data_IF_864279645765
#
_entry.id   IF_864279645765
#
_cell.length_a   1.000
_cell.length_b   1.000
_cell.length_c   1.000
_cell.angle_alpha   90.00
_cell.angle_beta   90.00
_cell.angle_gamma   90.00
#
_symmetry.space_group_name_H-M   'P 1'
#
loop_
_entity.id
_entity.type
_entity.pdbx_description
1 polymer ?
#
# COMPACT_ATOMS: atom_id res chain seq x y z
N UNK A 1 -49.99 -37.79 12.13
CA UNK A 1 -49.55 -36.44 11.59
C UNK A 1 -48.80 -36.41 9.76
N UNK A 2 -50.05 -36.24 8.96
CA UNK A 2 -49.35 -36.45 7.55
C UNK A 2 -47.79 -35.24 7.33
N UNK A 3 -47.74 -36.26 6.84
CA UNK A 3 -45.82 -36.07 5.86
C UNK A 3 -46.36 -34.56 4.94
N UNK A 4 -45.68 -33.55 5.57
CA UNK A 4 -45.94 -31.88 5.03
C UNK A 4 -45.59 -31.93 3.53
N UNK A 5 -46.88 -31.73 2.48
CA UNK A 5 -46.49 -31.81 1.17
C UNK A 5 -45.41 -31.00 1.11
N UNK A 6 -44.60 -31.50 -0.29
CA UNK A 6 -43.43 -30.72 -0.23
C UNK A 6 -43.82 -29.44 -1.31
N UNK A 7 -43.17 -28.27 -1.20
CA UNK A 7 -43.65 -26.77 -1.95
C UNK A 7 -43.54 -27.05 -3.62
N UNK A 8 -44.52 -26.33 -4.52
CA UNK A 8 -44.18 -26.15 -5.56
C UNK A 8 -42.71 -24.78 -6.22
N UNK A 9 -42.57 -25.09 -6.88
CA UNK A 9 -41.93 -24.27 -7.94
C UNK A 9 -42.11 -22.72 -7.47
N UNK A 10 -43.20 -22.06 -7.90
CA UNK A 10 -44.02 -21.42 -7.57
C UNK A 10 -44.15 -20.57 -6.39
N UNK A 11 -45.09 -22.23 -5.37
CA UNK A 11 -45.14 -21.32 -3.96
C UNK A 11 -43.67 -20.53 -3.51
N UNK A 12 -42.36 -21.29 -3.87
CA UNK A 12 -41.07 -21.19 -3.40
C UNK A 12 -40.54 -19.62 -3.85
N UNK A 13 -40.56 -19.47 -5.36
CA UNK A 13 -40.75 -18.07 -5.78
C UNK A 13 -41.33 -16.73 -4.96
N UNK A 14 -42.79 -17.52 -4.77
CA UNK A 14 -43.62 -16.54 -3.77
C UNK A 14 -43.44 -16.55 -2.05
N UNK A 15 -42.76 -17.18 -1.69
CA UNK A 15 -42.35 -17.31 -0.54
C UNK A 15 -41.16 -16.60 -0.39
N UNK A 16 -39.82 -16.79 -0.92
CA UNK A 16 -38.87 -16.01 -1.22
C UNK A 16 -39.43 -14.44 -1.32
N UNK A 17 -40.34 -14.10 -2.23
CA UNK A 17 -40.62 -12.70 -2.67
C UNK A 17 -41.69 -12.12 -1.18
N UNK A 18 -42.28 -12.75 -0.44
CA UNK A 18 -42.99 -12.51 0.58
C UNK A 18 -42.01 -12.25 1.84
N UNK A 19 -40.71 -13.45 1.76
CA UNK A 19 -39.84 -12.95 2.81
C UNK A 19 -39.11 -11.77 2.82
N UNK A 20 -38.55 -11.43 1.69
CA UNK A 20 -38.60 -10.00 1.13
C UNK A 20 -39.18 -8.99 1.46
N UNK A 21 -40.60 -8.78 1.57
CA UNK A 21 -41.48 -7.86 1.80
C UNK A 21 -41.66 -7.82 3.42
N UNK A 22 -42.06 -8.82 3.88
CA UNK A 22 -42.14 -8.94 5.41
C UNK A 22 -40.52 -8.45 6.13
N UNK A 23 -40.12 -8.95 5.72
CA UNK A 23 -38.16 -8.85 6.54
C UNK A 23 -37.17 -7.75 5.90
N UNK A 24 -37.32 -7.32 4.79
CA UNK A 24 -36.98 -6.21 4.22
C UNK A 24 -37.19 -4.75 4.87
N UNK A 25 -38.25 -4.35 5.38
CA UNK A 25 -38.86 -3.02 6.09
C UNK A 25 -38.80 -3.28 7.66
N UNK A 26 -37.69 -2.30 8.02
CA UNK A 26 -37.69 -2.14 9.76
C UNK A 26 -38.98 -1.42 10.01
N UNK A 27 -39.30 -2.34 11.59
CA UNK A 27 -40.83 -1.78 11.66
C UNK A 27 -40.47 -0.49 12.48
N UNK A 28 -39.14 0.17 12.24
CA UNK A 28 -39.12 1.23 13.56
C UNK A 28 -37.43 1.37 13.32
N UNK A 29 -36.98 2.39 13.96
CA UNK A 29 -35.85 2.51 14.16
C UNK A 29 -34.66 1.88 15.13
N UNK A 30 -34.53 0.83 14.30
CA UNK A 30 -33.87 -0.47 15.12
C UNK A 30 -32.25 -0.28 15.30
N UNK A 31 -32.05 -0.54 16.53
CA UNK A 31 -30.65 -0.70 16.80
C UNK A 31 -29.86 -2.02 16.03
N UNK A 32 -28.10 -1.60 16.03
CA UNK A 32 -27.13 -2.25 15.78
C UNK A 32 -26.94 -3.79 15.86
N UNK A 33 -27.44 -4.46 16.58
CA UNK A 33 -28.06 -5.90 17.26
C UNK A 33 -29.21 -6.34 16.45
N UNK A 34 -30.37 -5.69 16.97
CA UNK A 34 -31.27 -6.07 15.95
C UNK A 34 -31.66 -6.26 14.76
N UNK A 35 -31.09 -5.27 14.19
CA UNK A 35 -30.40 -5.26 12.36
C UNK A 35 -29.65 -6.69 11.95
N UNK A 36 -28.47 -7.05 12.95
CA UNK A 36 -27.93 -8.12 12.78
C UNK A 36 -28.69 -9.11 12.58
N UNK A 37 -29.44 -9.20 14.14
CA UNK A 37 -30.72 -10.59 14.08
C UNK A 37 -31.78 -10.40 12.74
N UNK A 38 -31.92 -9.61 12.86
CA UNK A 38 -32.70 -9.73 11.06
C UNK A 38 -32.35 -9.87 10.15
N UNK A 39 -31.38 -9.60 9.89
CA UNK A 39 -30.37 -10.25 8.39
C UNK A 39 -30.55 -11.65 8.94
N UNK A 40 -29.93 -12.17 9.77
CA UNK A 40 -29.46 -13.37 10.29
C UNK A 40 -30.99 -14.57 10.17
N UNK A 41 -32.02 -13.90 10.00
CA UNK A 41 -33.19 -14.42 10.25
C UNK A 41 -33.41 -14.80 8.73
N UNK A 42 -33.42 -13.34 7.98
CA UNK A 42 -33.67 -13.26 6.55
C UNK A 42 -32.83 -14.38 5.77
N UNK A 43 -31.46 -14.23 5.75
CA UNK A 43 -30.73 -15.05 5.47
C UNK A 43 -30.61 -16.71 5.16
N UNK A 44 -30.97 -16.98 6.69
CA UNK A 44 -31.63 -18.09 6.73
C UNK A 44 -32.71 -19.25 6.26
N UNK A 45 -33.66 -18.15 6.30
CA UNK A 45 -34.86 -18.44 5.20
C UNK A 45 -34.53 -18.14 4.02
N UNK A 46 -34.25 -17.57 3.69
CA UNK A 46 -33.57 -17.55 2.17
C UNK A 46 -32.66 -18.83 1.87
N UNK A 47 -31.80 -19.03 2.48
CA UNK A 47 -30.66 -20.86 2.38
C UNK A 47 -31.55 -21.79 2.33
N UNK A 48 -32.39 -21.89 3.36
CA UNK A 48 -33.35 -22.71 2.63
C UNK A 48 -34.16 -22.44 2.08
N UNK A 49 -35.51 -21.72 1.47
CA UNK A 49 -35.55 -21.32 -0.17
C UNK A 49 -35.25 -21.69 -1.10
N UNK A 50 -33.79 -21.42 -1.05
CA UNK A 50 -32.81 -21.63 -2.25
C UNK A 50 -32.49 -22.91 -2.09
N UNK A 51 -32.30 -24.02 -1.24
CA UNK A 51 -32.02 -25.45 -1.57
C UNK A 51 -33.38 -25.93 -1.82
N UNK A 52 -34.51 -25.58 -1.41
CA UNK A 52 -35.71 -26.34 -1.65
C UNK A 52 -36.26 -26.03 -3.41
N UNK A 53 -35.45 -24.93 -3.86
CA UNK A 53 -35.63 -24.67 -5.16
C UNK A 53 -34.72 -25.23 -6.20
N UNK A 54 -33.63 -25.69 -5.52
CA UNK A 54 -32.27 -26.64 -5.96
C UNK A 54 -32.85 -27.94 -6.32
N UNK A 55 -33.35 -28.44 -5.24
CA UNK A 55 -33.47 -29.57 -4.86
C UNK A 55 -34.80 -29.74 -5.93
N UNK A 56 -35.61 -29.10 -6.49
CA UNK A 56 -36.92 -29.22 -7.33
C UNK A 56 -36.71 -28.85 -8.92
N UNK A 57 -34.94 -28.27 -9.04
CA UNK A 57 -34.48 -28.26 -10.40
C UNK A 57 -33.65 -29.30 -10.86
N UNK A 58 -33.34 -30.61 -9.79
CA UNK A 58 -32.62 -31.25 -9.74
C UNK A 58 -33.54 -32.61 -10.06
N UNK A 59 -34.75 -32.76 -9.24
CA UNK A 59 -35.85 -33.78 -9.44
C UNK A 59 -36.79 -33.23 -10.92
N UNK A 60 -36.11 -31.97 -11.25
CA UNK A 60 -37.03 -31.48 -12.85
C UNK A 60 -35.76 -32.37 -14.07
N UNK A 61 -34.31 -32.36 -14.25
CA UNK A 61 -33.64 -32.77 -14.99
C UNK A 61 -33.85 -34.18 -15.07
N UNK A 62 -34.30 -35.08 -13.91
CA UNK A 62 -34.70 -36.44 -14.36
C UNK A 62 -36.03 -37.37 -14.83
N UNK A 63 -36.61 -36.05 -15.02
CA UNK A 63 -38.13 -36.27 -15.63
C UNK A 63 -37.93 -35.66 -17.37
N UNK A 64 -36.95 -36.11 -18.06
CA UNK A 64 -36.79 -35.84 -19.54
C UNK A 64 -37.31 -37.07 -20.44
N UNK A 65 -38.22 -37.23 -20.25
CA UNK A 65 -39.24 -37.91 -20.89
C UNK A 65 -37.69 -38.82 -22.63
N UNK A 66 -37.57 -39.74 -22.82
CA UNK A 66 -37.06 -40.41 -24.13
C UNK A 66 -38.42 -40.54 -25.02
N UNK A 67 -39.24 -40.03 -25.95
CA UNK A 67 -39.88 -40.77 -26.65
C UNK A 67 -39.41 -41.43 -28.02
N UNK A 68 -40.33 -42.85 -27.89
CA UNK A 68 -40.03 -43.28 -29.26
C UNK A 68 -38.73 -44.12 -29.91
N UNK A 69 -38.33 -45.32 -29.36
CA UNK A 69 -38.75 -45.82 -31.11
C UNK A 69 -37.89 -47.53 -30.66
N UNK A 70 -39.24 -48.58 -30.70
CA UNK A 70 -39.05 -49.63 -31.12
C UNK A 70 -38.25 -50.52 -31.13
N UNK A 71 -38.92 -51.98 -29.84
CA UNK A 71 -37.71 -53.28 -30.51
C UNK A 71 -37.06 -53.54 -29.71
N UNK A 72 -37.04 -54.87 -29.15
CA UNK A 72 -37.74 -56.28 -29.28
C UNK A 72 -37.42 -57.03 -27.35
N UNK A 73 -38.56 -57.83 -27.38
CA UNK A 73 -38.40 -58.87 -26.36
C UNK A 73 -37.34 -59.24 -25.23
N UNK A 74 -37.85 -59.66 -23.81
CA UNK A 74 -37.59 -60.71 -23.30
C UNK A 74 -38.26 -60.25 -22.54
N UNK A 75 -39.10 -61.75 -21.78
CA UNK A 75 -40.18 -61.83 -20.55
C UNK A 75 -38.86 -62.24 -19.12
N UNK A 76 -39.27 -61.67 -18.35
CA UNK A 76 -39.61 -62.32 -17.12
C UNK A 76 -40.30 -61.55 -15.68
N UNK A 77 -41.58 -62.52 -15.80
CA UNK A 77 -42.23 -62.78 -14.33
C UNK A 77 -42.04 -62.58 -13.18
N UNK A 78 -43.16 -62.17 -12.06
CA UNK A 78 -42.73 -62.48 -10.83
C UNK A 78 -42.94 -61.31 -9.89
N UNK A 79 -45.01 -61.72 -9.60
CA UNK A 79 -45.85 -61.12 -8.81
C UNK A 79 -45.20 -61.58 -7.41
N UNK A 80 -45.03 -61.40 -6.19
CA UNK A 80 -45.56 -61.61 -4.99
C UNK A 80 -45.96 -60.59 -3.92
N UNK A 81 -46.95 -60.49 -3.44
CA UNK A 81 -47.28 -59.46 -2.04
C UNK A 81 -46.75 -60.57 -0.94
N UNK A 82 -46.93 -60.08 0.44
CA UNK A 82 -47.00 -60.32 1.87
C UNK A 82 -45.33 -60.62 2.11
N UNK A 83 -45.17 -60.29 3.35
CA UNK A 83 -45.08 -60.29 4.59
C UNK A 83 -44.71 -59.85 5.84
N UNK A 84 -44.97 -59.25 7.00
CA UNK A 84 -45.28 -58.68 7.85
C UNK A 84 -44.79 -59.52 9.05
N UNK A 85 -42.83 -59.92 9.67
CA UNK A 85 -42.71 -60.26 10.42
C UNK A 85 -41.50 -59.46 11.28
N UNK A 86 -41.27 -59.26 12.27
CA UNK A 86 -40.76 -59.12 13.10
C UNK A 86 -39.24 -58.30 13.05
N UNK A 87 -39.30 -57.23 14.09
CA UNK A 87 -37.87 -57.07 14.64
C UNK A 87 -36.98 -57.97 15.09
N UNK A 88 -36.00 -58.30 14.73
CA UNK A 88 -34.76 -58.48 15.19
C UNK A 88 -33.88 -57.44 15.61
N UNK A 89 -33.33 -57.63 16.64
CA UNK A 89 -32.25 -56.91 17.34
C UNK A 89 -30.95 -56.74 16.47
N UNK A 90 -30.60 -55.42 16.28
CA UNK A 90 -29.89 -54.73 15.31
C UNK A 90 -28.25 -54.93 16.32
N UNK A 91 -27.83 -55.98 16.37
CA UNK A 91 -26.33 -56.24 16.89
C UNK A 91 -25.37 -55.54 16.68
N UNK A 92 -25.40 -54.30 17.23
CA UNK A 92 -24.39 -53.26 16.10
C UNK A 92 -22.51 -53.65 16.04
N UNK A 93 -22.62 -54.89 16.46
CA UNK A 93 -21.13 -55.85 15.95
C UNK A 93 -21.14 -56.19 14.82
N UNK A 94 -22.46 -56.67 14.21
CA UNK A 94 -22.55 -57.17 12.92
C UNK A 94 -22.44 -56.20 11.28
N UNK A 95 -23.30 -55.07 12.00
CA UNK A 95 -23.36 -53.39 11.45
C UNK A 95 -21.75 -53.37 11.17
N UNK A 96 -21.07 -53.26 12.43
CA UNK A 96 -19.93 -52.47 12.18
C UNK A 96 -19.21 -53.75 10.90
N UNK A 97 -19.19 -55.09 11.00
CA UNK A 97 -18.69 -55.84 10.40
C UNK A 97 -18.87 -56.14 8.78
N UNK A 98 -19.86 -55.95 8.58
CA UNK A 98 -20.83 -55.52 7.31
C UNK A 98 -20.22 -54.09 6.61
N UNK A 99 -20.23 -53.64 7.65
CA UNK A 99 -19.66 -51.78 7.01
C UNK A 99 -18.54 -51.88 6.90
N UNK A 100 -17.10 -52.54 7.61
CA UNK A 100 -15.81 -52.92 7.48
C UNK A 100 -15.89 -53.48 5.88
N UNK A 101 -16.85 -54.75 6.02
CA UNK A 101 -16.33 -55.08 4.36
C UNK A 101 -16.83 -54.72 3.45
N UNK A 102 -18.01 -53.95 3.65
CA UNK A 102 -18.18 -52.94 2.49
C UNK A 102 -17.03 -51.21 2.46
N UNK A 103 -16.65 -51.42 3.24
CA UNK A 103 -15.73 -50.16 2.95
C UNK A 103 -14.25 -51.18 2.50
N UNK A 104 -14.09 -52.10 2.63
CA UNK A 104 -12.73 -53.08 1.95
C UNK A 104 -12.90 -53.26 0.59
N UNK A 105 -14.32 -54.01 0.14
CA UNK A 105 -14.63 -54.24 -1.20
C UNK A 105 -14.87 -52.85 -1.79
N UNK A 106 -15.54 -51.54 -1.28
CA UNK A 106 -15.05 -50.46 -2.36
C UNK A 106 -13.66 -50.07 -2.40
N UNK A 107 -12.92 -50.20 -1.41
CA UNK A 107 -11.57 -50.13 -1.81
C UNK A 107 -10.41 -50.54 -2.49
N UNK A 108 -11.14 -52.18 -2.59
CA UNK A 108 -10.32 -53.13 -3.69
C UNK A 108 -11.07 -52.79 -4.87
N UNK A 109 -12.21 -52.61 -5.46
CA UNK A 109 -12.77 -51.85 -6.60
C UNK A 109 -11.99 -50.78 -7.19
N UNK A 110 -11.62 -49.69 -6.13
CA UNK A 110 -11.11 -48.08 -6.41
C UNK A 110 -9.62 -48.84 -6.98
N UNK A 111 -9.28 -49.61 -6.06
CA UNK A 111 -7.99 -50.09 -6.58
C UNK A 111 -7.30 -50.81 -7.62
N UNK A 112 -8.79 -52.12 -8.02
CA UNK A 112 -8.54 -52.84 -9.19
C UNK A 112 -8.94 -51.61 -10.75
N UNK A 113 -9.78 -50.56 -10.59
CA UNK A 113 -9.68 -49.66 -11.50
C UNK A 113 -8.66 -48.33 -11.83
N UNK A 114 -7.70 -48.60 -10.77
CA UNK A 114 -7.00 -47.76 -11.12
C UNK A 114 -5.43 -47.90 -11.32
N UNK A 115 -5.50 -49.38 -12.37
CA UNK A 115 -4.69 -50.42 -12.94
C UNK A 115 -5.07 -50.12 -14.44
N UNK A 116 -5.43 -48.99 -14.74
CA UNK A 116 -5.53 -48.51 -16.10
C UNK A 116 -4.78 -47.51 -16.43
N UNK A 117 -3.72 -47.67 -17.33
CA UNK A 117 -2.44 -46.67 -16.87
C UNK A 117 -2.83 -44.92 -17.29
N UNK A 118 -3.19 -44.62 -15.99
CA UNK A 118 -3.71 -42.91 -16.72
C UNK A 118 -2.29 -42.39 -15.96
N UNK A 119 -1.23 -42.09 -17.10
CA UNK A 119 -0.57 -41.02 -16.87
C UNK A 119 -1.10 -39.77 -16.05
N UNK A 120 0.08 -39.34 -15.29
CA UNK A 120 -0.13 -38.16 -13.64
C UNK A 120 -0.71 -37.12 -15.23
N UNK A 121 -1.83 -36.41 -15.41
CA UNK A 121 -2.06 -35.02 -16.42
C UNK A 121 -1.39 -34.53 -15.65
N UNK A 122 -0.34 -34.27 -15.88
CA UNK A 122 0.53 -33.08 -15.22
C UNK A 122 0.16 -31.92 -16.34
N UNK A 123 -0.35 -30.91 -15.54
CA UNK A 123 -1.52 -30.11 -15.78
C UNK A 123 -0.71 -28.91 -16.53
N UNK A 124 -0.59 -29.22 -18.04
CA UNK A 124 0.15 -28.64 -18.67
C UNK A 124 0.57 -26.71 -18.55
N UNK A 125 1.16 -27.03 -18.63
CA UNK A 125 1.65 -25.34 -18.45
C UNK A 125 0.95 -24.01 -19.25
N UNK A 126 0.59 -24.52 -20.23
CA UNK A 126 -0.68 -24.18 -21.51
C UNK A 126 -2.05 -23.77 -20.90
N UNK A 127 -1.85 -24.95 -20.37
CA UNK A 127 -3.68 -24.83 -19.69
C UNK A 127 -4.02 -24.01 -18.02
N UNK A 128 -2.79 -23.96 -17.57
CA UNK A 128 -2.73 -23.24 -16.68
C UNK A 128 -2.70 -21.69 -16.70
N UNK A 129 -1.66 -21.24 -17.95
CA UNK A 129 -1.85 -20.31 -18.88
C UNK A 129 -3.27 -19.96 -19.29
N UNK A 130 -3.93 -20.34 -19.84
CA UNK A 130 -5.31 -20.12 -20.07
C UNK A 130 -6.32 -19.66 -19.45
N UNK A 131 -5.86 -20.73 -18.43
CA UNK A 131 -7.16 -20.34 -17.25
C UNK A 131 -7.02 -18.69 -16.24
N UNK A 132 -5.63 -18.56 -16.24
CA UNK A 132 -4.98 -17.15 -15.84
C UNK A 132 -5.25 -16.49 -16.71
N UNK A 133 -4.95 -16.38 -18.09
CA UNK A 133 -5.59 -15.62 -18.87
C UNK A 133 -7.20 -15.45 -19.03
N UNK A 134 -7.78 -16.36 -19.04
CA UNK A 134 -9.32 -16.22 -18.59
C UNK A 134 -9.63 -15.35 -17.65
N UNK A 135 -9.03 -15.68 -16.39
CA UNK A 135 -9.42 -14.88 -15.15
C UNK A 135 -9.12 -13.54 -15.23
N UNK A 136 -7.80 -13.43 -15.83
CA UNK A 136 -7.67 -11.61 -16.05
C UNK A 136 -8.56 -11.22 -16.79
N UNK A 137 -8.74 -11.64 -17.87
CA UNK A 137 -10.43 -11.31 -18.59
C UNK A 137 -11.33 -11.39 -18.09
N UNK A 138 -11.85 -11.59 -16.99
CA UNK A 138 -13.35 -11.99 -16.38
C UNK A 138 -13.01 -10.43 -14.93
N UNK A 139 -11.55 -11.01 -14.40
CA UNK A 139 -11.36 -9.20 -13.54
C UNK A 139 -11.30 -7.99 -14.47
N UNK A 140 -10.62 -8.28 -15.53
CA UNK A 140 -11.13 -6.75 -16.41
C UNK A 140 -12.49 -6.31 -17.03
N UNK A 141 -13.57 -7.67 -16.88
CA UNK A 141 -14.70 -7.43 -17.62
C UNK A 141 -15.27 -6.83 -16.14
N UNK A 142 -15.04 -7.32 -15.14
CA UNK A 142 -15.80 -6.83 -13.69
C UNK A 142 -15.37 -5.25 -13.18
N UNK A 143 -13.60 -5.18 -13.51
CA UNK A 143 -13.72 -4.00 -13.06
C UNK A 143 -13.94 -2.37 -14.51
N UNK A 144 -14.31 -2.99 -15.43
CA UNK A 144 -14.60 -2.15 -16.42
C UNK A 144 -16.40 -2.07 -16.21
N UNK A 145 -17.20 -2.57 -15.37
CA UNK A 145 -18.01 -2.66 -15.02
C UNK A 145 -18.57 -2.24 -13.37
N UNK A 146 -17.73 -1.51 -12.84
CA UNK A 146 -17.30 -1.18 -10.92
C UNK A 146 -17.79 0.19 -11.14
N UNK A 147 -19.21 0.79 -10.17
CA UNK A 147 -19.24 1.95 -10.75
C UNK A 147 -18.56 2.89 -9.83
N UNK A 148 -18.12 3.98 -9.89
CA UNK A 148 -17.45 5.05 -8.97
C UNK A 148 -17.27 4.59 -7.83
N UNK A 149 -18.42 4.76 -6.99
CA UNK A 149 -18.87 4.33 -5.64
C UNK A 149 -17.98 2.87 -5.16
N UNK A 150 -18.18 1.87 -6.03
CA UNK A 150 -17.52 0.10 -5.96
C UNK A 150 -16.24 0.76 -6.22
N UNK A 151 -15.44 1.63 -6.93
CA UNK A 151 -14.12 1.44 -7.31
C UNK A 151 -13.77 2.34 -5.90
N UNK A 152 -14.19 2.86 -5.40
CA UNK A 152 -13.82 3.77 -4.46
C UNK A 152 -13.91 3.06 -3.00
N UNK A 153 -15.09 2.30 -2.92
CA UNK A 153 -14.90 1.06 -1.54
C UNK A 153 -13.92 0.21 -1.66
N UNK A 154 -13.64 -0.22 -2.80
CA UNK A 154 -12.48 -1.30 -3.32
C UNK A 154 -11.11 -1.09 -3.10
N UNK A 155 -10.80 0.47 -3.62
CA UNK A 155 -9.84 1.31 -2.93
C UNK A 155 -9.59 1.26 -1.72
N UNK A 156 -10.45 1.84 -1.11
CA UNK A 156 -10.39 1.87 0.43
C UNK A 156 -9.98 1.03 1.07
N UNK A 157 -10.60 -0.22 0.82
CA UNK A 157 -10.14 -1.46 1.52
C UNK A 157 -9.30 -1.94 1.45
N UNK A 158 -8.37 -1.90 -0.16
CA UNK A 158 -6.76 -2.42 -0.37
C UNK A 158 -5.78 -1.28 0.24
N UNK A 159 -6.25 0.21 0.44
CA UNK A 159 -5.43 0.97 1.04
C UNK A 159 -5.23 0.38 2.36
N UNK A 160 -6.77 0.53 3.25
CA UNK A 160 -6.51 -0.38 4.87
C UNK A 160 -5.93 -1.74 4.65
N UNK A 161 -6.23 -2.76 3.90
CA UNK A 161 -5.14 -3.71 4.06
C UNK A 161 -3.91 -3.89 3.56
N UNK A 162 -3.31 -2.78 2.63
CA UNK A 162 -1.98 -2.17 2.87
C UNK A 162 -1.36 -1.54 4.02
N UNK A 163 -2.10 -0.84 4.30
CA UNK A 163 -1.77 -0.30 5.85
C UNK A 163 -1.23 -1.40 6.77
N UNK A 164 -2.76 -2.13 7.07
CA UNK A 164 -2.81 -3.45 7.97
C UNK A 164 -1.19 -4.34 7.65
N UNK A 165 -1.21 -4.40 6.77
CA UNK A 165 0.22 -5.48 6.24
C UNK A 165 1.32 -4.89 6.67
N UNK A 166 1.71 -3.73 6.57
CA UNK A 166 2.53 -2.67 6.52
C UNK A 166 2.72 -2.74 8.01
N UNK A 167 1.89 -2.58 8.93
CA UNK A 167 2.07 -2.62 10.31
C UNK A 167 2.59 -3.61 10.89
N UNK A 168 2.18 -4.94 10.05
CA UNK A 168 2.78 -6.12 10.75
C UNK A 168 4.08 -6.44 10.51
N UNK A 169 4.89 -5.51 9.35
CA UNK A 169 5.72 -5.89 8.66
C UNK A 169 7.06 -5.87 9.86
N UNK A 170 7.95 -6.84 10.12
CA UNK A 170 9.23 -6.56 10.70
C UNK A 170 10.26 -5.97 10.03
N UNK A 171 11.20 -5.43 10.48
CA UNK A 171 12.19 -4.75 10.37
C UNK A 171 12.93 -5.31 8.74
N UNK A 172 13.19 -6.85 8.84
CA UNK A 172 14.22 -7.91 7.99
C UNK A 172 13.40 -7.74 6.61
N UNK A 173 11.63 -8.10 6.93
CA UNK A 173 10.92 -7.64 5.74
C UNK A 173 10.74 -6.22 5.08
N UNK A 174 11.10 -5.52 5.95
CA UNK A 174 10.85 -4.11 5.08
C UNK A 174 11.92 -4.04 3.92
N UNK A 175 13.28 -4.15 4.66
CA UNK A 175 14.52 -3.70 3.80
C UNK A 175 14.27 -4.35 2.27
N UNK A 176 14.23 -5.54 1.92
CA UNK A 176 14.27 -6.19 0.72
C UNK A 176 13.18 -5.42 0.07
N UNK A 177 11.62 -4.85 0.34
CA UNK A 177 10.65 -4.58 0.20
C UNK A 177 11.00 -2.65 -0.51
N UNK A 178 12.31 -2.41 0.68
CA UNK A 178 12.41 -1.05 0.28
C UNK A 178 13.43 -0.82 -1.46
N UNK A 179 14.61 -2.09 -1.08
CA UNK A 179 15.54 -2.44 -2.25
C UNK A 179 14.90 -2.46 -3.64
N UNK A 180 13.48 -3.74 -3.57
CA UNK A 180 12.66 -3.84 -4.49
C UNK A 180 12.35 -2.18 -5.06
N UNK A 181 11.54 -1.27 -4.77
CA UNK A 181 10.96 0.18 -4.59
C UNK A 181 12.08 0.89 -5.22
N UNK A 182 13.81 0.97 -4.76
CA UNK A 182 14.59 1.44 -5.03
C UNK A 182 15.04 1.16 -6.40
N UNK A 183 15.05 -0.02 -6.41
CA UNK A 183 15.50 -0.31 -7.79
C UNK A 183 14.69 0.07 -9.07
N UNK A 184 12.84 -0.41 -8.81
CA UNK A 184 12.02 0.41 -9.17
C UNK A 184 12.18 1.55 -10.16
N UNK A 185 12.38 2.37 -8.95
CA UNK A 185 12.30 3.95 -9.38
C UNK A 185 13.74 4.46 -10.06
N UNK A 186 14.88 3.74 -9.71
CA UNK A 186 16.43 3.15 -10.80
C UNK A 186 16.45 3.53 -12.72
N UNK A 187 15.16 2.47 -12.60
CA UNK A 187 14.60 1.94 -13.68
C UNK A 187 13.70 2.82 -14.64
N UNK A 188 13.13 3.48 -13.66
CA UNK A 188 11.99 4.17 -14.17
C UNK A 188 12.70 5.45 -14.30
N UNK A 189 13.62 6.19 -13.51
CA UNK A 189 14.25 7.47 -13.93
C UNK A 189 15.29 7.05 -15.23
N UNK A 190 15.83 5.72 -15.62
CA UNK A 190 16.84 5.57 -16.64
C UNK A 190 15.79 5.56 -17.50
N UNK A 191 14.29 5.36 -17.83
CA UNK A 191 13.52 5.29 -18.80
C UNK A 191 12.77 6.60 -19.12
N UNK A 192 13.07 7.60 -17.93
CA UNK A 192 12.13 8.66 -18.56
C UNK A 192 12.76 9.46 -19.54
N UNK A 193 11.77 9.75 -20.24
CA UNK A 193 12.26 10.93 -21.63
C UNK A 193 12.35 12.43 -21.20
N UNK A 194 13.54 13.30 -21.48
CA UNK A 194 13.86 14.49 -20.79
C UNK A 194 12.65 14.91 -21.05
N UNK A 195 11.70 15.30 -21.53
CA UNK A 195 10.73 16.07 -21.15
C UNK A 195 9.81 15.96 -19.83
N UNK A 196 9.56 14.52 -19.63
CA UNK A 196 9.25 14.16 -18.17
C UNK A 196 10.17 14.71 -17.08
N UNK A 197 11.39 14.05 -16.86
CA UNK A 197 12.25 14.55 -15.94
C UNK A 197 12.65 16.16 -15.55
N UNK A 198 11.94 16.76 -16.68
CA UNK A 198 11.63 18.56 -16.84
C UNK A 198 10.68 18.67 -15.76
N UNK A 199 9.35 18.11 -16.06
CA UNK A 199 8.04 18.36 -15.45
C UNK A 199 8.11 17.73 -13.94
N UNK A 200 9.38 16.35 -13.97
CA UNK A 200 9.31 16.32 -12.46
C UNK A 200 10.18 17.27 -11.36
N UNK A 201 11.37 17.60 -12.28
CA UNK A 201 11.84 19.00 -11.51
C UNK A 201 11.49 20.01 -11.05
N UNK A 202 10.48 20.59 -12.22
CA UNK A 202 10.02 21.82 -12.25
C UNK A 202 8.74 21.58 -10.90
N UNK A 203 7.89 20.24 -10.89
CA UNK A 203 6.89 19.86 -9.68
C UNK A 203 7.68 20.38 -8.89
N UNK A 204 9.07 19.42 -8.78
CA UNK A 204 9.73 19.40 -7.07
C UNK A 204 10.19 20.69 -6.87
N UNK A 205 10.59 21.66 -7.43
CA UNK A 205 10.85 23.26 -7.56
C UNK A 205 9.89 23.74 -6.87
N UNK A 206 8.55 23.71 -7.46
CA UNK A 206 7.55 24.29 -6.85
C UNK A 206 7.04 24.23 -5.97
N UNK A 207 7.11 22.57 -5.60
CA UNK A 207 6.57 22.01 -4.41
C UNK A 207 7.66 22.53 -3.07
N UNK A 208 9.05 22.59 -3.55
CA UNK A 208 10.34 22.89 -2.31
C UNK A 208 9.59 24.43 -2.28
N UNK A 209 9.21 25.89 -3.24
CA UNK A 209 8.98 26.76 -2.51
C UNK A 209 7.45 26.93 -1.65
N UNK A 210 6.58 26.24 -2.40
CA UNK A 210 5.57 26.11 -1.26
C UNK A 210 6.00 25.96 0.11
N UNK A 211 6.17 24.96 0.05
CA UNK A 211 6.80 24.09 1.27
C UNK A 211 7.72 25.84 2.02
N UNK A 212 8.54 26.28 1.73
CA UNK A 212 9.29 26.90 2.06
C UNK A 212 8.44 27.83 2.45
N UNK A 213 7.50 28.86 1.58
CA UNK A 213 6.74 29.48 1.72
C UNK A 213 5.70 29.30 3.01
N UNK A 214 4.97 28.12 2.93
CA UNK A 214 4.63 27.71 4.32
C UNK A 214 5.26 27.79 5.98
N UNK A 215 6.55 27.84 5.41
CA UNK A 215 7.43 27.63 6.67
C UNK A 215 7.49 29.05 7.35
N UNK A 216 7.26 29.55 8.51
CA UNK A 216 7.65 30.99 9.25
C UNK A 216 8.32 30.89 9.35
N UNK A 217 8.48 32.57 9.08
CA UNK A 217 10.55 33.06 8.94
C UNK A 217 10.89 32.65 10.52
N UNK A 218 10.46 32.55 11.81
CA UNK A 218 11.25 32.02 12.95
C UNK A 218 11.27 30.45 12.73
N UNK A 219 10.62 29.63 12.61
CA UNK A 219 10.76 28.31 12.48
C UNK A 219 12.18 28.05 11.60
N UNK A 220 12.52 29.19 10.46
CA UNK A 220 13.01 29.09 9.20
C UNK A 220 14.78 29.23 10.06
N UNK A 221 15.12 30.36 11.10
CA UNK A 221 15.62 30.44 12.00
C UNK A 221 15.90 29.50 13.10
N UNK A 222 14.92 29.06 13.56
CA UNK A 222 14.99 27.91 14.54
C UNK A 222 15.86 26.91 14.23
N UNK A 223 15.47 26.05 13.12
CA UNK A 223 16.01 25.08 12.42
C UNK A 223 17.73 25.28 12.12
N UNK A 224 18.32 27.06 11.36
CA UNK A 224 19.60 27.12 11.03
C UNK A 224 19.93 27.30 12.41
N UNK A 225 20.28 27.81 13.64
CA UNK A 225 20.12 28.30 14.45
C UNK A 225 20.92 27.06 15.48
N UNK A 226 19.94 26.06 15.22
CA UNK A 226 20.07 24.52 16.18
C UNK A 226 21.19 23.83 14.93
N UNK A 227 21.04 23.91 13.85
CA UNK A 227 21.93 23.18 13.04
C UNK A 227 23.34 23.90 13.66
N UNK A 228 23.04 24.68 13.36
CA UNK A 228 24.59 26.00 13.59
C UNK A 228 25.02 25.37 15.27
N UNK A 229 24.48 25.16 16.28
CA UNK A 229 24.59 24.78 17.34
C UNK A 229 25.30 23.29 17.68
N UNK A 230 24.92 22.48 16.68
CA UNK A 230 24.80 21.37 16.95
C UNK A 230 26.51 20.98 15.68
N UNK A 231 26.97 21.97 15.21
CA UNK A 231 28.06 21.67 14.33
C UNK A 231 29.20 21.91 15.32
N UNK A 232 30.53 20.85 15.02
CA UNK A 232 31.52 20.97 15.74
C UNK A 232 32.72 21.91 15.03
N UNK A 233 33.40 22.59 15.82
CA UNK A 233 34.92 23.36 15.76
C UNK A 233 35.28 23.15 14.39
N UNK A 234 35.42 22.06 13.88
CA UNK A 234 36.40 21.51 13.01
C UNK A 234 35.25 22.06 11.75
N UNK A 235 33.85 21.82 11.61
CA UNK A 235 33.31 21.70 10.77
C UNK A 235 32.96 23.33 10.28
N UNK A 236 32.78 24.06 11.63
CA UNK A 236 32.65 25.80 11.48
C UNK A 236 33.75 26.22 10.62
N UNK A 237 35.15 25.70 11.19
CA UNK A 237 36.40 26.62 10.39
C UNK A 237 36.13 25.63 9.16
N UNK A 238 36.21 24.17 9.13
CA UNK A 238 35.91 23.90 7.43
C UNK A 238 34.91 24.44 6.24
N UNK A 239 33.70 25.17 7.05
CA UNK A 239 32.77 26.13 5.93
C UNK A 239 33.44 27.23 6.42
N UNK A 240 34.39 27.89 6.99
CA UNK A 240 34.72 29.28 7.16
C UNK A 240 35.89 29.34 5.96
N UNK A 241 37.20 28.59 5.85
CA UNK A 241 37.64 28.36 4.88
C UNK A 241 36.91 28.07 3.42
N UNK A 242 36.11 27.27 3.34
CA UNK A 242 35.54 27.38 2.02
C UNK A 242 34.89 28.70 1.53
N UNK A 243 34.16 29.05 2.53
CA UNK A 243 33.49 30.74 2.44
C UNK A 243 34.75 31.31 1.90
N UNK A 244 35.91 31.43 2.67
CA UNK A 244 37.20 32.46 2.24
C UNK A 244 37.45 32.20 0.65
N UNK A 245 37.61 30.68 0.61
CA UNK A 245 38.44 30.44 -0.65
C UNK A 245 37.02 30.98 -1.80
N UNK A 246 35.90 30.45 -1.58
CA UNK A 246 34.73 31.17 -3.07
C UNK A 246 35.15 32.81 -3.05
N UNK A 247 34.53 33.73 -1.77
CA UNK A 247 35.17 34.81 -1.87
C UNK A 247 36.45 35.58 -2.47
N UNK A 248 37.79 34.44 -2.31
CA UNK A 248 38.26 34.99 -3.34
C UNK A 248 38.79 34.73 -4.67
N UNK A 249 37.78 33.52 -5.03
CA UNK A 249 37.57 33.46 -6.65
C UNK A 249 36.85 34.37 -6.79
N UNK A 250 35.76 34.63 -6.67
CA UNK A 250 34.52 35.28 -6.35
C UNK A 250 35.37 37.12 -6.94
N UNK A 251 36.03 37.16 -6.08
CA UNK A 251 37.18 38.67 -6.32
C UNK A 251 37.89 38.76 -7.19
N UNK A 252 38.50 37.83 -7.48
CA UNK A 252 39.39 37.33 -8.80
C UNK A 252 38.54 37.77 -9.85
N UNK A 253 37.54 37.21 -10.21
CA UNK A 253 36.72 37.11 -11.19
C UNK A 253 36.23 38.80 -11.32
N UNK A 254 35.65 39.55 -10.21
CA UNK A 254 34.73 40.40 -10.23
C UNK A 254 35.81 41.80 -11.45
N UNK A 255 34.83 42.21 -12.04
CA UNK A 255 35.49 43.70 -12.94
C UNK A 255 35.72 44.90 -12.39
N UNK A 256 36.35 45.90 -12.71
CA UNK A 256 36.99 47.16 -11.99
C UNK A 256 35.33 47.68 -11.30
N UNK A 257 34.21 47.95 -12.42
CA UNK A 257 33.31 48.06 -11.74
C UNK A 257 32.25 47.66 -10.82
N UNK A 258 32.39 46.54 -11.21
CA UNK A 258 31.64 45.25 -9.88
C UNK A 258 32.59 45.97 -8.22
N UNK A 259 34.09 46.17 -8.80
CA UNK A 259 35.07 46.27 -7.13
C UNK A 259 34.65 47.82 -6.95
N UNK A 260 34.94 48.82 -7.86
CA UNK A 260 33.99 50.33 -7.38
C UNK A 260 32.68 50.56 -6.98
N UNK A 261 31.66 49.59 -6.68
CA UNK A 261 30.50 49.38 -6.28
C UNK A 261 30.85 48.58 -5.11
N UNK A 262 31.34 47.71 -4.63
CA UNK A 262 31.27 47.18 -3.73
C UNK A 262 32.04 47.87 -2.75
N UNK A 263 32.87 48.64 -3.24
CA UNK A 263 33.73 49.98 -2.31
C UNK A 263 33.11 51.03 -1.96
N UNK A 264 31.88 51.56 -2.80
CA UNK A 264 31.02 52.43 -2.30
C UNK A 264 30.62 52.05 -1.70
N UNK A 265 29.30 50.99 -1.50
CA UNK A 265 28.70 50.73 -0.42
C UNK A 265 29.33 49.93 0.71
N UNK A 266 30.70 49.74 0.73
CA UNK A 266 31.61 49.70 1.72
C UNK A 266 31.71 51.32 2.60
N UNK A 267 32.20 51.77 1.62
CA UNK A 267 32.33 53.10 2.29
C UNK A 267 30.82 53.53 3.13
N UNK A 268 30.02 53.39 2.31
CA UNK A 268 28.38 54.19 2.87
C UNK A 268 28.25 53.41 4.15
N UNK A 269 28.16 52.03 4.30
CA UNK A 269 28.00 51.23 5.53
C UNK A 269 29.07 51.89 7.07
N UNK A 270 30.03 51.96 6.34
CA UNK A 270 30.96 52.22 7.22
C UNK A 270 30.95 53.73 7.61
N UNK A 271 30.40 54.45 7.11
CA UNK A 271 29.69 55.94 7.62
C UNK A 271 28.84 55.66 8.14
N UNK A 272 27.76 55.17 7.77
CA UNK A 272 26.84 54.56 8.93
C UNK A 272 27.40 54.21 9.87
N UNK A 273 27.70 53.01 9.96
CA UNK A 273 27.92 52.38 11.26
C UNK A 273 28.37 53.67 12.51
N UNK A 274 30.12 54.60 11.55
CA UNK A 274 29.91 55.61 12.38
C UNK A 274 29.09 56.66 13.13
N UNK A 275 28.16 56.82 12.13
CA UNK A 275 27.28 57.74 12.55
C UNK A 275 26.51 57.19 13.59
N UNK A 276 25.97 56.06 13.68
CA UNK A 276 25.30 55.41 14.49
C UNK A 276 26.34 55.20 16.21
N UNK A 277 27.45 55.15 16.04
CA UNK A 277 28.08 54.60 17.21
C UNK A 277 28.04 55.97 18.31
N UNK A 278 27.94 55.05 19.36
CA UNK A 278 27.86 55.88 20.84
C UNK A 278 29.05 56.70 21.11
N UNK A 279 28.96 57.69 22.34
CA UNK A 279 30.51 58.46 22.57
C UNK A 279 31.55 57.31 23.19
N UNK A 280 30.92 56.13 24.16
CA UNK A 280 32.19 55.60 24.17
C UNK A 280 32.56 54.22 23.41
N UNK A 281 31.79 53.74 22.34
CA UNK A 281 31.89 53.41 21.25
C UNK A 281 33.16 54.16 19.98
N UNK A 282 32.97 55.32 20.35
CA UNK A 282 33.67 56.13 19.56
C UNK A 282 34.97 56.12 20.05
N UNK A 283 35.16 56.43 22.04
CA UNK A 283 36.22 56.38 22.39
C UNK A 283 37.17 55.38 22.64
N UNK A 284 36.93 54.14 22.56
CA UNK A 284 37.04 52.76 22.46
C UNK A 284 37.85 52.62 20.86
N UNK A 285 37.12 52.84 20.06
CA UNK A 285 37.43 52.81 18.57
C UNK A 285 38.97 53.34 18.82
N UNK A 286 39.09 54.69 18.93
CA UNK A 286 40.14 55.56 18.74
C UNK A 286 41.24 54.97 19.97
N UNK A 287 40.98 54.54 20.95
CA UNK A 287 42.42 53.75 21.93
C UNK A 287 42.68 52.87 21.43
N UNK A 288 41.68 51.78 20.79
CA UNK A 288 42.63 50.89 19.59
C UNK A 288 43.13 51.14 18.50
N UNK A 289 42.85 52.53 17.97
CA UNK A 289 43.18 53.20 16.54
C UNK A 289 44.49 53.70 16.96
N UNK A 290 44.77 54.75 17.55
CA UNK A 290 46.36 54.98 18.67
C UNK A 290 46.93 53.44 19.07
N UNK A 291 46.57 52.79 19.74
CA UNK A 291 47.14 51.44 20.23
C UNK A 291 48.06 50.72 18.68
N UNK A 292 47.02 50.57 17.63
CA UNK A 292 47.48 50.14 16.55
C UNK A 292 48.63 51.02 15.82
N UNK A 293 48.33 52.26 15.98
CA UNK A 293 49.26 53.06 15.17
C UNK A 293 50.57 53.10 16.23
N UNK A 294 50.69 53.26 17.56
CA UNK A 294 51.92 52.83 18.18
C UNK A 294 52.59 51.43 18.08
N UNK A 295 52.32 50.48 18.43
CA UNK A 295 52.46 49.22 17.60
C UNK A 295 52.52 48.94 15.62
N UNK A 296 52.31 50.34 14.60
CA UNK A 296 53.17 50.19 13.58
C UNK A 296 54.47 50.87 13.91
N UNK A 297 53.92 52.08 14.48
CA UNK A 297 55.35 52.83 14.71
C UNK A 297 56.72 52.12 15.48
N UNK A 298 56.43 51.13 16.42
CA UNK A 298 57.32 49.95 16.91
C UNK A 298 57.77 49.67 15.88
N UNK A 299 57.46 48.55 15.57
CA UNK A 299 57.56 47.43 14.26
C UNK A 299 58.11 48.21 13.34
N UNK A 300 58.31 49.34 12.91
CA UNK A 300 58.61 50.13 11.59
C UNK A 300 60.23 50.43 12.83
N UNK A 301 60.15 51.14 13.94
CA UNK A 301 61.28 51.96 14.15
C UNK A 301 62.37 50.37 14.65
N UNK A 302 62.04 49.44 14.72
CA UNK A 302 62.32 48.01 14.74
C UNK A 302 63.58 47.65 13.63
N UNK A 303 62.83 47.97 12.36
CA UNK A 303 63.26 47.97 11.18
C UNK A 303 64.22 48.47 10.82
N UNK A 304 64.14 50.23 11.14
CA UNK A 304 65.25 51.31 10.74
C UNK A 304 66.24 51.48 11.79
N UNK A 305 65.95 50.79 13.44
CA UNK A 305 66.94 51.01 14.00
C UNK A 305 68.44 49.85 13.66
N UNK A 306 68.40 48.75 13.60
CA UNK A 306 68.86 47.78 12.96
C UNK A 306 70.55 48.19 11.73
N UNK A 307 70.13 49.73 10.95
CA UNK A 307 70.99 49.85 9.94
C UNK A 307 71.89 50.68 10.02
N UNK A 308 72.36 51.43 11.34
CA UNK A 308 73.00 52.29 11.88
C UNK A 308 73.88 52.05 13.59
N UNK A 309 74.46 50.39 12.89
CA UNK A 309 75.71 49.70 14.11
C UNK A 309 76.63 49.16 13.75
N UNK A 310 77.60 49.05 12.72
CA UNK A 310 78.46 48.94 12.85
C UNK A 310 79.42 49.52 11.64
N UNK A 311 80.57 50.49 11.97
CA UNK A 311 81.67 50.72 11.37
C UNK A 311 82.01 51.81 12.75
N UNK A 312 83.70 51.14 13.58
CA UNK A 312 84.52 51.00 13.52
C UNK A 312 85.48 52.38 13.10
#
# INVERSE_FOLDING_TARGET
MAPKRKRTRREIEEALLQNARVNGTPAGPEDASDRKKRRKRINYQKRNLDKEFAALSIDAANTVVPIANVRDVVMTEGATVEQEGKQEEDDPAMHQRLYAAAYFAVQRAAESEAVSTAAPILGSPDRAAALRARNAERARKQRANMSASQRERTKAKNRERARASRARQTQEQRVPVREVERLRKQVRRAQQMPAERKIERDHNRMQQQVRRAAQADADRHAVQAERRAGQTDNDRENVRQMNRTREVARRAGQTDNERETVRQINRERNAATRAAQTNDQRFASQALDRERHASMRASQSEDRGGAFSFAS
#
